data_IF_302391792541
#
_entry.id   IF_302391792541
#
_cell.length_a   1.000
_cell.length_b   1.000
_cell.length_c   1.000
_cell.angle_alpha   90.00
_cell.angle_beta   90.00
_cell.angle_gamma   90.00
#
_symmetry.space_group_name_H-M   'P 1'
#
loop_
_entity.id
_entity.type
_entity.pdbx_description
1 polymer ?
#
# COMPACT_ATOMS: atom_id res chain seq x y z
N UNK A 1 44.18 -53.85 -74.98
CA UNK A 1 43.38 -53.68 -74.23
C UNK A 1 44.09 -52.29 -73.19
N UNK A 2 43.49 -51.13 -73.01
CA UNK A 2 44.33 -49.81 -72.35
C UNK A 2 43.64 -49.64 -71.26
N UNK A 3 44.69 -49.48 -70.62
CA UNK A 3 43.94 -49.34 -68.95
C UNK A 3 44.64 -47.90 -69.00
N UNK A 4 43.28 -47.38 -68.63
CA UNK A 4 43.85 -45.54 -68.42
C UNK A 4 44.01 -45.04 -67.76
N UNK A 5 45.62 -45.65 -66.74
CA UNK A 5 45.62 -44.66 -65.05
C UNK A 5 45.83 -42.97 -65.07
N UNK A 6 44.14 -43.02 -64.40
CA UNK A 6 43.67 -41.55 -63.77
C UNK A 6 45.02 -40.86 -62.83
N UNK A 7 46.08 -40.56 -63.43
CA UNK A 7 47.15 -39.76 -62.03
C UNK A 7 46.37 -38.49 -61.12
N UNK A 8 45.37 -39.23 -60.20
CA UNK A 8 45.34 -38.08 -58.76
C UNK A 8 46.50 -37.15 -58.79
N UNK A 9 46.34 -35.81 -59.15
CA UNK A 9 46.87 -34.81 -58.51
C UNK A 9 46.51 -34.76 -56.92
N UNK A 10 47.54 -34.94 -56.54
CA UNK A 10 47.72 -34.57 -54.88
C UNK A 10 47.06 -32.91 -54.75
N UNK A 11 45.91 -32.54 -53.98
CA UNK A 11 45.36 -31.00 -54.02
C UNK A 11 46.63 -30.36 -52.73
N UNK A 12 47.14 -29.86 -53.20
CA UNK A 12 48.21 -29.22 -52.25
C UNK A 12 47.63 -28.20 -51.79
N UNK A 13 47.54 -29.01 -50.15
CA UNK A 13 46.96 -27.78 -48.71
C UNK A 13 47.58 -26.56 -49.23
N UNK A 14 47.20 -25.42 -49.59
CA UNK A 14 47.75 -24.02 -49.22
C UNK A 14 47.89 -24.11 -47.37
N UNK A 15 49.28 -23.33 -47.24
CA UNK A 15 49.42 -23.07 -45.73
C UNK A 15 48.55 -22.45 -45.16
N UNK A 16 47.65 -22.56 -44.20
CA UNK A 16 46.50 -21.75 -43.29
C UNK A 16 47.57 -20.57 -42.83
N UNK A 17 47.58 -19.99 -43.49
CA UNK A 17 48.32 -18.55 -42.62
C UNK A 17 47.47 -18.05 -41.41
N UNK A 18 48.41 -18.39 -40.43
CA UNK A 18 47.88 -18.84 -38.93
C UNK A 18 48.32 -17.04 -38.48
N UNK A 19 47.71 -16.08 -38.85
CA UNK A 19 47.20 -14.52 -38.65
C UNK A 19 47.06 -14.49 -36.93
N UNK A 20 47.77 -13.92 -36.12
CA UNK A 20 47.35 -13.98 -34.86
C UNK A 20 46.57 -12.78 -35.02
N UNK A 21 45.73 -12.50 -33.87
CA UNK A 21 45.39 -11.49 -33.27
C UNK A 21 45.75 -10.36 -32.87
N UNK A 22 45.48 -8.80 -33.72
CA UNK A 22 46.59 -7.65 -33.13
C UNK A 22 45.98 -7.37 -32.07
N UNK A 23 46.59 -6.65 -30.98
CA UNK A 23 46.56 -5.96 -29.59
C UNK A 23 45.53 -5.12 -29.95
N UNK A 24 45.46 -4.35 -30.84
CA UNK A 24 44.19 -3.43 -30.97
C UNK A 24 42.95 -4.22 -31.37
N UNK A 25 42.48 -5.10 -32.27
CA UNK A 25 41.40 -5.97 -32.17
C UNK A 25 40.96 -6.63 -29.89
N UNK A 26 42.25 -6.95 -29.82
CA UNK A 26 41.78 -7.14 -28.50
C UNK A 26 41.73 -6.45 -27.41
N UNK A 27 41.79 -5.26 -27.88
CA UNK A 27 41.24 -3.92 -26.95
C UNK A 27 39.86 -3.58 -27.21
N UNK A 28 39.53 -3.43 -28.88
CA UNK A 28 38.26 -3.21 -29.42
C UNK A 28 37.39 -3.97 -29.00
N UNK A 29 37.57 -5.06 -29.22
CA UNK A 29 36.75 -6.44 -28.45
C UNK A 29 36.56 -5.80 -26.86
N UNK A 30 37.67 -5.53 -26.23
CA UNK A 30 37.46 -5.75 -24.72
C UNK A 30 36.63 -4.59 -24.59
N UNK A 31 36.67 -3.53 -24.99
CA UNK A 31 35.99 -2.37 -24.43
C UNK A 31 34.44 -2.55 -25.10
N UNK A 32 33.96 -2.95 -26.39
CA UNK A 32 32.78 -3.30 -26.72
C UNK A 32 32.08 -4.26 -25.74
N UNK A 33 32.67 -5.35 -25.46
CA UNK A 33 32.37 -6.26 -24.26
C UNK A 33 32.40 -5.77 -22.66
N UNK A 34 32.93 -4.91 -22.75
CA UNK A 34 32.70 -4.00 -21.09
C UNK A 34 31.34 -3.12 -20.89
N UNK A 35 31.29 -2.17 -22.46
CA UNK A 35 30.89 -1.76 -22.26
C UNK A 35 28.67 -2.29 -22.61
N UNK A 36 28.62 -3.29 -23.23
CA UNK A 36 27.89 -4.47 -23.28
C UNK A 36 27.46 -4.71 -21.55
N UNK A 37 28.50 -5.43 -20.85
CA UNK A 37 28.30 -5.94 -20.13
C UNK A 37 27.85 -4.68 -19.06
N UNK A 38 28.03 -3.30 -18.62
CA UNK A 38 27.46 -2.46 -18.25
C UNK A 38 26.48 -2.11 -18.57
N UNK A 39 25.86 -1.82 -19.56
CA UNK A 39 24.20 -1.56 -20.21
C UNK A 39 23.58 -2.96 -19.50
N UNK A 40 24.16 -4.35 -19.40
CA UNK A 40 23.05 -5.01 -19.13
C UNK A 40 23.19 -5.17 -17.54
N UNK A 41 24.63 -4.47 -16.66
CA UNK A 41 24.25 -4.33 -15.05
C UNK A 41 23.52 -3.15 -15.02
N UNK A 42 23.15 -2.21 -15.37
CA UNK A 42 22.33 -1.01 -15.08
C UNK A 42 20.50 -1.91 -15.13
N UNK A 43 20.10 -1.78 -16.58
CA UNK A 43 19.10 -2.88 -16.52
C UNK A 43 19.06 -3.91 -15.46
N UNK A 44 19.47 -4.77 -15.18
CA UNK A 44 19.27 -5.71 -14.16
C UNK A 44 19.23 -4.66 -12.76
N UNK A 45 19.60 -3.81 -12.58
CA UNK A 45 19.85 -3.26 -10.91
C UNK A 45 18.22 -2.32 -11.13
N UNK A 46 18.68 -1.68 -12.46
CA UNK A 46 16.48 -0.98 -12.31
C UNK A 46 15.69 -2.06 -12.46
N UNK A 47 15.74 -3.48 -13.09
CA UNK A 47 14.78 -4.21 -12.55
C UNK A 47 14.27 -4.76 -11.33
N UNK A 48 15.40 -4.99 -10.63
CA UNK A 48 15.52 -5.02 -9.12
C UNK A 48 14.36 -4.37 -8.25
N UNK A 49 14.82 -3.41 -8.33
CA UNK A 49 14.46 -2.00 -8.26
C UNK A 49 13.25 -1.79 -8.20
N UNK A 50 12.85 -1.88 -9.38
CA UNK A 50 11.07 -1.65 -10.33
C UNK A 50 10.51 -2.88 -9.35
N UNK A 51 10.96 -4.13 -9.16
CA UNK A 51 10.25 -5.33 -8.20
C UNK A 51 10.36 -5.44 -7.23
N UNK A 52 11.07 -4.64 -6.45
CA UNK A 52 11.10 -4.13 -4.75
C UNK A 52 9.74 -3.27 -4.92
N UNK A 53 9.91 -1.91 -5.51
CA UNK A 53 9.40 -0.94 -5.64
C UNK A 53 7.32 -1.44 -5.56
N UNK A 54 6.75 -2.28 -6.98
CA UNK A 54 6.15 -3.33 -7.13
C UNK A 54 5.75 -3.79 -6.45
N UNK A 55 6.56 -4.16 -5.29
CA UNK A 55 6.03 -6.21 -4.22
C UNK A 55 5.55 -4.29 -2.96
N UNK A 56 6.61 -3.43 -2.59
CA UNK A 56 5.86 -2.88 -1.33
C UNK A 56 4.95 -1.91 -1.63
N UNK A 57 5.12 -1.43 -2.77
CA UNK A 57 3.26 -0.58 -3.44
C UNK A 57 1.96 -1.63 -3.27
N UNK A 58 1.83 -3.26 -4.01
CA UNK A 58 0.98 -3.67 -3.37
C UNK A 58 1.15 -4.55 -1.98
N UNK A 59 1.71 -4.57 -1.29
CA UNK A 59 1.99 -4.70 0.42
C UNK A 59 1.33 -3.25 0.83
N UNK A 60 1.47 -2.42 0.66
CA UNK A 60 0.29 -1.24 1.03
C UNK A 60 -0.92 -1.19 0.80
N UNK A 61 -1.35 -1.34 -0.28
CA UNK A 61 -2.81 -1.72 -1.21
C UNK A 61 -3.49 -3.07 -0.37
N UNK A 62 -2.58 -4.30 -0.32
CA UNK A 62 -3.50 -5.20 0.12
C UNK A 62 -3.57 -4.82 1.64
N UNK A 63 -2.69 -4.18 2.66
CA UNK A 63 -2.62 -3.51 3.96
C UNK A 63 -3.38 -2.50 4.45
N UNK A 64 -3.91 -2.12 3.36
CA UNK A 64 -4.89 -0.23 3.45
C UNK A 64 -6.55 -1.48 2.63
N UNK A 65 -6.86 -2.53 2.32
CA UNK A 65 -7.68 -3.59 1.63
C UNK A 65 -8.73 -4.35 2.99
N UNK A 66 -7.26 -4.86 3.63
CA UNK A 66 -7.57 -5.44 5.22
C UNK A 66 -7.78 -4.63 6.17
N UNK A 67 -7.29 -3.47 6.12
CA UNK A 67 -7.53 -2.10 7.54
C UNK A 67 -9.64 -1.70 7.29
N UNK A 68 -9.45 -1.65 5.77
CA UNK A 68 -11.21 -1.44 5.52
C UNK A 68 -11.62 -2.73 5.85
N UNK A 69 -11.31 -3.55 5.20
CA UNK A 69 -12.30 -5.44 5.54
C UNK A 69 -12.88 -5.11 7.25
N UNK A 70 -11.76 -5.45 7.68
CA UNK A 70 -11.99 -5.23 9.07
C UNK A 70 -12.61 -4.28 10.33
N UNK A 71 -12.53 -2.99 9.75
CA UNK A 71 -13.71 -1.94 9.60
C UNK A 71 -15.12 -2.19 9.44
N UNK A 72 -15.49 -2.99 8.53
CA UNK A 72 -16.25 -3.32 7.85
C UNK A 72 -16.96 -4.03 8.53
N UNK A 73 -15.79 -5.70 8.92
CA UNK A 73 -16.55 -6.87 9.55
C UNK A 73 -16.87 -5.76 11.35
N UNK A 74 -16.83 -5.21 11.53
CA UNK A 74 -16.66 -4.51 12.89
C UNK A 74 -17.89 -3.97 12.78
N UNK A 75 -18.63 -3.01 11.87
CA UNK A 75 -19.21 -2.45 11.69
C UNK A 75 -20.60 -2.80 11.45
N UNK A 76 -20.06 -3.63 10.13
CA UNK A 76 -21.97 -4.53 10.33
C UNK A 76 -22.15 -5.33 11.35
N UNK A 77 -21.79 -5.56 12.80
CA UNK A 77 -22.59 -6.00 13.69
C UNK A 77 -23.46 -5.56 14.47
N UNK A 78 -22.84 -4.08 14.17
CA UNK A 78 -23.26 -2.62 14.98
C UNK A 78 -25.15 -2.42 14.63
N UNK A 79 -25.49 -1.79 16.05
CA UNK A 79 -27.02 -1.13 16.07
C UNK A 79 -27.01 0.02 15.61
N UNK A 80 -28.10 -0.03 14.31
CA UNK A 80 -28.65 1.32 14.14
C UNK A 80 -28.52 2.58 15.01
N UNK A 81 -29.12 2.37 16.18
CA UNK A 81 -29.46 3.43 16.95
C UNK A 81 -28.42 3.61 17.57
N UNK A 82 -27.10 3.16 17.97
CA UNK A 82 -26.21 3.71 18.34
C UNK A 82 -24.87 4.13 17.71
N UNK A 83 -25.25 4.46 16.50
CA UNK A 83 -24.28 5.00 15.07
C UNK A 83 -24.79 6.57 15.60
N UNK A 84 -23.43 7.55 15.35
CA UNK A 84 -23.46 8.79 15.48
C UNK A 84 -24.87 9.08 14.65
N UNK A 85 -25.79 10.17 14.67
CA UNK A 85 -26.14 10.82 13.72
C UNK A 85 -25.24 12.02 12.41
N UNK A 86 -25.14 11.32 11.31
CA UNK A 86 -24.28 12.24 10.53
C UNK A 86 -23.46 13.39 11.24
N UNK A 87 -22.48 13.59 10.70
CA UNK A 87 -21.85 15.13 11.10
C UNK A 87 -22.64 16.16 9.76
N UNK A 88 -23.94 16.88 10.74
CA UNK A 88 -24.41 17.95 9.46
C UNK A 88 -23.36 18.69 8.36
N UNK A 89 -22.48 18.01 8.18
CA UNK A 89 -22.01 19.02 7.10
C UNK A 89 -20.88 17.47 5.90
N UNK A 90 -20.76 17.76 5.14
CA UNK A 90 -19.78 16.63 4.04
C UNK A 90 -18.38 15.84 4.55
N UNK A 91 -18.39 16.68 6.10
CA UNK A 91 -16.95 16.15 6.46
C UNK A 91 -16.88 14.90 6.91
N UNK A 92 -15.76 14.21 6.18
CA UNK A 92 -15.65 12.81 7.06
C UNK A 92 -15.51 13.01 9.04
N UNK A 93 -15.76 11.88 9.62
CA UNK A 93 -15.54 11.77 10.47
C UNK A 93 -14.09 11.21 11.29
N UNK A 94 -13.17 11.66 11.69
CA UNK A 94 -12.02 10.51 12.15
C UNK A 94 -11.65 9.25 13.00
N UNK A 95 -13.01 9.46 13.84
CA UNK A 95 -13.80 8.54 14.83
C UNK A 95 -14.98 8.12 14.92
N UNK A 96 -15.18 6.64 14.98
CA UNK A 96 -16.66 6.36 15.40
C UNK A 96 -17.19 5.56 16.32
N UNK A 97 -18.14 6.07 17.24
CA UNK A 97 -18.74 4.87 18.45
C UNK A 97 -19.56 4.30 18.09
N UNK A 98 -19.57 2.98 18.59
CA UNK A 98 -21.30 2.25 18.68
C UNK A 98 -21.09 1.12 18.98
N UNK A 99 -22.40 0.27 19.42
CA UNK A 99 -22.77 -0.98 20.09
C UNK A 99 -22.89 -1.86 19.38
N UNK A 100 -22.35 -2.98 19.74
CA UNK A 100 -22.80 -4.55 18.56
C UNK A 100 -23.65 -5.22 19.35
N UNK A 101 -24.37 -5.66 18.65
CA UNK A 101 -25.73 -6.77 18.98
C UNK A 101 -24.70 -8.32 19.06
N UNK A 102 -24.53 -8.29 20.49
CA UNK A 102 -23.80 -9.90 20.96
C UNK A 102 -25.12 -10.94 20.65
N UNK A 103 -26.25 -10.78 21.03
CA UNK A 103 -26.91 -11.87 21.18
C UNK A 103 -28.52 -11.58 21.40
N UNK A 104 -29.28 -12.33 21.65
CA UNK A 104 -30.75 -11.55 22.20
C UNK A 104 -31.18 -12.40 23.27
N UNK A 105 -31.52 -11.89 24.00
CA UNK A 105 -32.36 -12.59 25.56
C UNK A 105 -33.68 -12.43 26.06
N UNK A 106 -34.72 -13.29 25.64
CA UNK A 106 -35.93 -12.74 25.97
C UNK A 106 -37.03 -11.70 25.59
N UNK A 107 -36.78 -11.69 24.03
CA UNK A 107 -37.10 -10.22 23.33
C UNK A 107 -36.50 -9.38 23.49
N UNK A 108 -35.52 -9.61 24.18
CA UNK A 108 -34.20 -7.90 23.99
C UNK A 108 -33.04 -7.79 23.51
N UNK A 109 -32.35 -7.52 22.38
CA UNK A 109 -31.21 -7.35 21.91
C UNK A 109 -29.77 -7.04 23.25
N UNK A 110 -29.20 -8.39 23.11
CA UNK A 110 -28.03 -7.77 24.37
C UNK A 110 -27.11 -7.27 23.16
N UNK A 111 -26.72 -6.05 23.65
CA UNK A 111 -25.24 -4.60 23.30
C UNK A 111 -24.39 -5.10 24.05
N UNK A 112 -23.19 -5.30 23.39
CA UNK A 112 -21.82 -4.88 23.92
C UNK A 112 -21.60 -3.69 24.20
N UNK A 113 -21.05 -3.62 25.13
CA UNK A 113 -20.09 -1.87 25.80
C UNK A 113 -20.10 -1.12 24.21
N UNK A 114 -19.89 0.24 24.53
CA UNK A 114 -19.61 1.20 23.76
C UNK A 114 -17.75 0.78 22.99
N UNK A 115 -18.07 0.66 21.73
CA UNK A 115 -16.71 0.77 20.80
C UNK A 115 -16.56 1.70 20.23
N UNK A 116 -14.93 2.18 19.72
CA UNK A 116 -14.91 2.74 19.34
C UNK A 116 -13.79 2.44 18.42
N UNK A 117 -13.74 3.37 17.11
CA UNK A 117 -12.59 3.21 16.08
C UNK A 117 -12.07 4.52 15.63
N UNK A 118 -10.88 4.69 15.78
CA UNK A 118 -10.21 5.93 15.58
C UNK A 118 -8.64 6.10 15.37
N UNK A 119 -8.41 7.06 14.89
CA UNK A 119 -6.58 7.17 14.31
C UNK A 119 -6.33 7.68 15.57
N UNK A 120 -5.07 7.22 15.83
CA UNK A 120 -4.27 7.62 17.16
C UNK A 120 -2.85 7.93 16.51
N UNK A 121 -2.14 9.22 16.92
CA UNK A 121 -1.05 9.20 16.60
C UNK A 121 0.01 8.19 16.66
N UNK A 122 1.37 7.43 16.06
CA UNK A 122 2.18 6.37 16.45
C UNK A 122 2.98 6.36 18.07
N UNK A 123 2.83 5.71 18.58
CA UNK A 123 3.82 5.79 20.13
C UNK A 123 5.12 6.22 19.51
N UNK A 124 5.79 6.15 18.54
CA UNK A 124 7.03 7.11 18.32
C UNK A 124 7.00 8.26 17.35
N UNK A 125 5.87 8.67 17.17
CA UNK A 125 5.78 9.62 16.11
C UNK A 125 4.17 10.43 16.27
N UNK A 126 4.26 11.28 17.31
CA UNK A 126 3.63 12.11 17.85
C UNK A 126 3.21 13.46 16.80
N UNK A 127 2.07 13.30 16.81
CA UNK A 127 1.40 15.01 15.32
C UNK A 127 2.07 16.14 15.90
N UNK A 128 3.49 16.16 15.56
CA UNK A 128 3.92 17.53 16.00
C UNK A 128 4.92 18.01 14.16
N UNK A 129 4.44 17.53 13.49
CA UNK A 129 4.83 17.53 12.02
C UNK A 129 6.66 17.08 11.55
N UNK A 130 7.22 16.87 12.49
CA UNK A 130 8.56 15.78 12.72
C UNK A 130 8.47 14.55 12.47
N UNK A 131 9.39 14.08 11.80
CA UNK A 131 9.57 12.42 11.35
C UNK A 131 10.33 11.99 12.97
N UNK A 132 9.48 12.00 13.88
CA UNK A 132 10.29 11.34 15.38
C UNK A 132 10.81 9.92 15.40
N UNK A 133 10.63 9.10 14.81
CA UNK A 133 10.84 7.31 14.48
C UNK A 133 11.93 7.54 13.54
N UNK A 134 11.77 8.43 12.72
CA UNK A 134 12.92 8.39 11.55
C UNK A 134 12.95 7.27 10.48
N UNK A 135 11.40 6.85 10.36
CA UNK A 135 10.65 5.86 9.74
C UNK A 135 10.81 6.52 7.74
N UNK A 136 10.74 7.44 7.74
CA UNK A 136 10.28 8.26 6.69
C UNK A 136 9.10 8.86 5.90
N UNK A 137 8.78 9.01 6.81
CA UNK A 137 6.83 9.17 7.39
C UNK A 137 6.74 10.42 8.54
N UNK A 138 6.01 10.92 8.35
CA UNK A 138 5.56 12.45 8.83
C UNK A 138 4.20 12.41 9.57
N UNK A 139 4.30 12.54 11.17
CA UNK A 139 2.73 12.16 11.27
C UNK A 139 2.20 11.12 10.89
N UNK A 140 2.22 10.26 10.88
CA UNK A 140 1.06 8.62 10.66
C UNK A 140 0.73 8.00 12.16
N UNK A 141 0.08 7.46 12.18
CA UNK A 141 -1.12 6.85 13.14
C UNK A 141 -1.44 5.64 13.13
N UNK A 142 -1.82 4.83 14.33
CA UNK A 142 -2.41 3.69 14.19
C UNK A 142 -3.80 3.97 13.90
N UNK A 143 -4.39 3.01 13.36
CA UNK A 143 -6.18 2.86 13.34
C UNK A 143 -6.31 1.80 14.50
N UNK A 144 -7.43 2.28 15.61
CA UNK A 144 -7.24 1.37 16.52
C UNK A 144 -8.88 1.44 16.63
N UNK A 145 -9.10 -0.31 17.64
CA UNK A 145 -10.17 -0.06 17.76
C UNK A 145 -10.11 -0.51 19.13
N UNK A 146 -11.04 0.50 20.40
CA UNK A 146 -10.99 0.23 21.80
C UNK A 146 -12.65 -0.59 21.91
N UNK A 147 -12.59 -2.11 22.08
CA UNK A 147 -13.04 -2.85 22.31
C UNK A 147 -14.35 -2.27 23.95
N UNK A 148 -14.14 -1.43 24.60
CA UNK A 148 -15.06 -1.07 25.72
C UNK A 148 -14.39 0.50 25.85
N UNK A 149 -14.92 1.39 25.53
CA UNK A 149 -14.97 2.86 26.16
C UNK A 149 -15.40 3.43 27.28
N UNK A 150 -16.14 2.26 28.11
CA UNK A 150 -15.83 2.45 29.53
C UNK A 150 -14.68 1.54 30.53
N UNK A 151 -14.49 1.07 30.28
CA UNK A 151 -13.30 0.52 30.51
C UNK A 151 -11.59 0.99 30.71
N UNK A 152 -10.99 1.94 30.87
CA UNK A 152 -10.04 2.16 30.34
C UNK A 152 -8.73 1.30 30.84
N UNK A 153 -8.59 0.06 30.90
CA UNK A 153 -7.96 -0.99 31.32
C UNK A 153 -7.89 -2.04 30.08
N UNK A 154 -9.07 -1.75 29.09
CA UNK A 154 -9.49 -2.66 28.40
C UNK A 154 -8.11 -2.52 26.77
N UNK A 155 -7.42 -3.23 26.56
CA UNK A 155 -6.85 -3.60 25.55
C UNK A 155 -6.81 -2.67 24.47
N UNK A 156 -6.55 -1.82 23.83
CA UNK A 156 -6.62 -1.47 22.32
C UNK A 156 -6.08 -1.78 21.54
N UNK A 157 -6.99 -2.51 20.27
CA UNK A 157 -6.65 -3.80 19.19
C UNK A 157 -6.42 -2.28 17.78
N UNK A 158 -5.12 -2.41 17.44
CA UNK A 158 -4.21 -2.08 16.64
C UNK A 158 -4.62 -2.80 15.04
N UNK A 159 -5.74 -2.30 14.38
CA UNK A 159 -6.24 -3.17 12.89
C UNK A 159 -5.36 -2.49 11.76
N UNK A 160 -4.25 -1.66 11.95
CA UNK A 160 -3.17 -1.67 11.00
C UNK A 160 -2.62 0.02 11.21
N UNK A 161 -1.41 0.05 11.24
CA UNK A 161 -0.57 0.90 11.06
C UNK A 161 0.12 1.56 9.80
N UNK A 162 0.44 3.16 10.21
CA UNK A 162 0.78 3.99 8.81
C UNK A 162 -0.13 4.36 8.53
N UNK A 163 -1.47 4.84 8.62
CA UNK A 163 -2.45 5.65 8.83
C UNK A 163 -1.87 7.29 8.50
N UNK A 164 -1.85 7.40 7.20
CA UNK A 164 -1.58 8.59 7.01
C UNK A 164 -2.40 9.85 7.75
N UNK A 165 -2.33 11.05 8.22
CA UNK A 165 -3.29 12.37 8.54
C UNK A 165 -4.51 12.71 7.85
N UNK A 166 -4.17 12.73 6.23
CA UNK A 166 -4.95 13.03 5.39
C UNK A 166 -4.99 12.35 4.54
N UNK A 167 -6.38 11.81 3.69
CA UNK A 167 -6.75 11.05 3.00
C UNK A 167 -5.81 11.45 1.50
N UNK A 168 -5.67 10.39 0.23
CA UNK A 168 -4.72 10.96 -0.64
C UNK A 168 -4.74 12.02 -1.81
N UNK A 169 -4.59 12.97 -1.52
CA UNK A 169 -4.71 13.81 -2.74
C UNK A 169 -5.73 15.31 -1.88
N UNK A 170 -6.00 14.96 -0.46
CA UNK A 170 -6.53 16.40 0.56
C UNK A 170 -5.18 17.62 0.87
N UNK A 171 -5.76 18.79 1.16
CA UNK A 171 -5.09 19.33 1.59
C UNK A 171 -5.56 20.03 3.11
N UNK A 172 -5.31 19.46 4.33
CA UNK A 172 -5.69 19.67 5.70
C UNK A 172 -6.41 21.42 5.66
N UNK A 173 -7.57 21.20 5.98
CA UNK A 173 -8.10 22.22 6.77
C UNK A 173 -8.11 23.59 5.58
N UNK A 174 -8.15 23.65 4.11
CA UNK A 174 -8.38 24.29 3.24
C UNK A 174 -9.90 24.56 2.95
N UNK A 175 -10.44 23.33 3.78
CA UNK A 175 -12.61 23.50 3.30
C UNK A 175 -12.61 23.14 2.31
N UNK A 176 -11.87 22.43 0.94
CA UNK A 176 -12.34 22.30 -0.19
C UNK A 176 -12.44 20.70 -0.32
N UNK A 177 -13.39 20.04 -1.26
CA UNK A 177 -12.84 18.85 -1.59
C UNK A 177 -11.92 18.67 -2.70
N UNK A 178 -10.36 18.41 -2.37
CA UNK A 178 -9.22 18.79 -3.36
C UNK A 178 -9.15 17.33 -4.01
N UNK A 179 -9.71 15.80 -3.77
CA UNK A 179 -9.50 15.09 -4.24
C UNK A 179 -10.91 14.43 -5.39
N UNK A 180 -12.04 15.30 -4.95
CA UNK A 180 -13.40 15.20 -6.12
C UNK A 180 -14.06 14.36 -5.13
N UNK A 181 -14.02 13.88 -3.92
CA UNK A 181 -14.70 12.64 -3.96
C UNK A 181 -15.76 13.02 -3.01
N UNK A 182 -16.22 13.82 -3.14
CA UNK A 182 -17.79 14.36 -2.51
C UNK A 182 -17.41 14.60 -0.80
N UNK A 183 -16.61 14.55 -0.33
CA UNK A 183 -15.95 14.79 1.17
C UNK A 183 -15.03 16.28 0.99
N UNK A 184 -15.18 16.81 2.21
CA UNK A 184 -13.92 17.94 2.21
C UNK A 184 -13.49 17.85 3.80
N UNK A 185 -12.26 18.16 3.32
CA UNK A 185 -11.04 17.54 4.53
C UNK A 185 -10.53 16.87 4.98
N UNK A 186 -10.47 15.42 4.24
CA UNK A 186 -10.78 14.02 4.99
C UNK A 186 -9.51 13.69 5.80
N UNK A 187 -9.56 13.32 7.11
CA UNK A 187 -8.89 12.62 7.30
C UNK A 187 -8.62 10.91 6.88
N UNK A 188 -6.97 10.29 7.30
CA UNK A 188 -6.90 8.97 6.12
C UNK A 188 -7.48 8.19 6.56
N UNK A 189 -8.20 8.19 8.11
CA UNK A 189 -8.98 7.48 8.47
C UNK A 189 -10.18 8.48 8.15
N UNK A 190 -11.92 7.82 7.59
CA UNK A 190 -13.00 8.58 7.32
C UNK A 190 -14.29 8.28 7.29
N UNK A 191 -15.11 8.18 8.02
CA UNK A 191 -16.24 7.81 8.37
C UNK A 191 -17.40 8.85 7.57
N UNK A 192 -18.21 8.35 6.53
CA UNK A 192 -19.10 9.22 5.65
C UNK A 192 -20.94 8.51 6.03
N UNK A 193 -21.65 8.80 6.67
CA UNK A 193 -22.39 8.35 6.93
C UNK A 193 -23.77 8.75 5.69
N UNK A 194 -24.59 7.80 5.19
CA UNK A 194 -25.71 8.19 4.72
C UNK A 194 -26.97 7.60 5.25
N UNK A 195 -27.46 8.57 5.76
CA UNK A 195 -28.04 8.22 7.12
C UNK A 195 -29.78 7.66 6.11
N UNK A 196 -30.36 8.31 4.79
CA UNK A 196 -31.24 7.67 4.29
C UNK A 196 -31.01 5.85 3.51
N UNK A 197 -29.58 5.94 2.92
CA UNK A 197 -29.47 4.95 2.96
C UNK A 197 -29.29 3.66 3.82
N UNK A 198 -28.47 3.97 4.72
CA UNK A 198 -28.40 3.13 5.76
C UNK A 198 -26.82 2.51 5.75
N UNK A 199 -25.54 3.46 5.18
CA UNK A 199 -24.05 3.00 5.06
C UNK A 199 -23.81 3.77 5.40
N UNK A 200 -22.68 3.23 6.06
CA UNK A 200 -21.26 3.65 6.55
C UNK A 200 -19.91 3.38 4.79
N UNK A 201 -19.82 4.81 4.54
CA UNK A 201 -18.46 4.61 3.61
C UNK A 201 -17.43 5.18 4.22
N UNK A 202 -16.59 3.84 4.17
CA UNK A 202 -15.38 3.82 5.58
C UNK A 202 -14.11 4.34 4.43
N UNK A 203 -13.40 4.76 4.54
CA UNK A 203 -12.05 5.55 3.80
C UNK A 203 -10.59 4.98 4.76
N UNK A 204 -9.75 4.31 4.37
CA UNK A 204 -8.39 4.35 5.15
C UNK A 204 -7.37 4.16 4.11
N UNK A 205 -6.39 5.70 4.17
CA UNK A 205 -5.25 6.20 3.44
C UNK A 205 -4.31 5.69 4.53
N UNK A 206 -3.36 4.43 4.05
CA UNK A 206 -2.55 3.85 4.44
C UNK A 206 -0.57 4.49 3.22
N UNK A 207 -0.09 4.97 4.37
CA UNK A 207 1.17 5.28 3.93
C UNK A 207 2.28 4.14 4.08
N UNK A 208 3.93 3.99 3.70
CA UNK A 208 4.36 2.98 4.05
C UNK A 208 6.15 3.85 2.94
N UNK A 209 7.19 3.70 3.63
CA UNK A 209 8.66 4.08 2.77
C UNK A 209 8.85 2.46 2.17
N UNK A 210 9.10 2.64 1.29
CA UNK A 210 9.84 1.64 0.22
C UNK A 210 11.18 1.32 0.63
N UNK A 211 11.69 0.44 0.41
CA UNK A 211 13.35 -0.04 0.14
C UNK A 211 14.38 1.17 0.02
N UNK A 212 13.56 2.09 -1.28
CA UNK A 212 14.43 3.64 -2.01
C UNK A 212 14.05 4.81 -1.12
N UNK A 213 13.73 4.50 0.34
CA UNK A 213 12.78 5.80 0.38
C UNK A 213 11.79 6.88 0.04
N UNK A 214 11.26 5.75 -1.00
CA UNK A 214 10.04 6.33 -1.51
C UNK A 214 8.82 5.82 -0.74
N UNK A 215 7.88 7.16 -0.46
CA UNK A 215 6.76 6.74 0.25
C UNK A 215 5.79 6.41 -0.89
N UNK A 216 5.27 5.20 -0.26
CA UNK A 216 3.51 4.72 -1.38
C UNK A 216 2.46 5.16 -0.57
N UNK A 217 1.65 5.68 -1.16
CA UNK A 217 0.47 5.72 -0.33
C UNK A 217 -0.81 5.48 -0.76
N UNK A 218 -1.81 4.68 -0.20
CA UNK A 218 -2.62 4.10 -0.96
C UNK A 218 -3.81 4.28 -0.15
N UNK A 219 -5.18 4.92 -0.77
CA UNK A 219 -6.23 5.03 -0.14
C UNK A 219 -7.36 3.58 -0.62
N UNK A 220 -8.00 3.20 0.64
CA UNK A 220 -8.78 2.58 -0.15
C UNK A 220 -9.92 2.30 0.79
N UNK A 221 -11.31 2.46 -0.10
CA UNK A 221 -12.57 2.84 0.46
C UNK A 221 -13.18 1.36 0.11
N UNK A 222 -14.50 1.20 1.42
CA UNK A 222 -15.68 0.56 1.47
C UNK A 222 -17.42 0.82 1.90
N UNK A 223 -17.96 0.53 1.77
CA UNK A 223 -19.20 0.82 2.09
C UNK A 223 -20.04 -0.48 2.80
N UNK A 224 -20.72 -0.16 3.91
CA UNK A 224 -21.34 -1.25 5.12
C UNK A 224 -22.58 -0.48 5.06
N UNK A 225 -23.49 -2.05 4.85
CA UNK A 225 -25.12 -1.38 5.04
C UNK A 225 -25.15 -1.92 6.70
N UNK A 226 -26.07 -1.15 7.65
CA UNK A 226 -25.98 -1.27 8.84
C UNK A 226 -27.37 -2.00 9.18
N UNK A 227 -27.31 -3.10 9.20
CA UNK A 227 -28.94 -3.91 9.33
C UNK A 227 -29.67 -4.27 10.45
N UNK A 228 -28.84 -4.05 11.83
CA UNK A 228 -29.27 -4.27 13.07
C UNK A 228 -29.95 -3.31 13.53
#
# INVERSE_FOLDING_TARGET
>A
MLARQYLRRPALRAPRSRRGHSIIEVTIAATVLMSVFGAVGVVTQRGARLSEEGISAAGVESASRRAVDRVASELAGSQRASLPLPPAAQRGASTIEFQRVEGFNGGNLLLANERRILRVASAGDPDDGLDNDSDGLVDEGDLVLVPDTTDPGAPNIVLASGVAEMTAGEIAGNGIDDNGNGLVDEPGLCFAWDADALVVRILVTLQRVGAQGQVFTRTSETTVGIRN
#
